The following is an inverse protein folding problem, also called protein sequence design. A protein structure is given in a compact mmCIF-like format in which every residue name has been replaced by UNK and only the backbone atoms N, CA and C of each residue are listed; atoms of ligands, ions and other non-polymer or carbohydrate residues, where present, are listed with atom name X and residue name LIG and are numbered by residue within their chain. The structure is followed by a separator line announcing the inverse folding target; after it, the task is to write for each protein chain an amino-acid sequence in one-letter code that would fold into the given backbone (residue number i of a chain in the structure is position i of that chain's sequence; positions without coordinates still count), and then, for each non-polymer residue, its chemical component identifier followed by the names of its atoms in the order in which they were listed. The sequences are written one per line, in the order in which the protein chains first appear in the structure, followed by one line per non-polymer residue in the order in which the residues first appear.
data_IF_758551342602
#
_entry.id   IF_758551342602
#
_cell.length_a   1.000
_cell.length_b   1.000
_cell.length_c   1.000
_cell.angle_alpha   90.00
_cell.angle_beta   90.00
_cell.angle_gamma   90.00
#
_symmetry.space_group_name_H-M   'P 1'
#
loop_
_entity.id
_entity.type
_entity.pdbx_description
1 polymer ?
#
# COMPACT_ATOMS: atom_id res chain seq x y z
N UNK A 1 16.51 12.94 1.36
CA UNK A 1 16.05 11.60 2.81
C UNK A 1 16.14 10.79 1.34
N UNK A 2 17.06 9.54 1.67
CA UNK A 2 17.15 8.07 0.81
C UNK A 2 15.84 7.42 1.46
N UNK A 3 15.21 7.32 -0.04
CA UNK A 3 14.02 6.16 0.04
C UNK A 3 14.06 5.19 1.07
N UNK A 4 14.93 4.51 1.13
CA UNK A 4 15.10 3.20 2.14
C UNK A 4 15.01 4.28 3.62
N UNK A 5 15.60 5.41 4.15
CA UNK A 5 15.45 5.91 5.45
C UNK A 5 14.12 6.19 5.69
N UNK A 6 13.41 6.60 4.95
CA UNK A 6 11.67 6.81 4.83
C UNK A 6 11.24 5.77 5.49
N UNK A 7 11.51 4.55 4.51
CA UNK A 7 10.49 3.09 4.60
C UNK A 7 11.33 2.73 6.09
N UNK A 8 12.05 2.77 6.14
CA UNK A 8 12.63 2.74 7.68
C UNK A 8 11.93 3.52 8.95
N UNK A 9 11.90 4.86 8.30
CA UNK A 9 11.18 5.40 9.49
C UNK A 9 9.76 5.58 9.31
N UNK A 10 9.15 5.15 8.65
CA UNK A 10 8.06 4.02 8.65
C UNK A 10 7.39 3.11 9.14
N UNK A 11 8.53 2.06 9.12
CA UNK A 11 8.60 1.09 10.24
C UNK A 11 8.85 1.03 12.09
N UNK A 12 9.62 2.09 11.81
CA UNK A 12 9.67 2.89 13.17
C UNK A 12 8.57 3.29 13.94
N UNK A 13 7.76 4.20 13.00
CA UNK A 13 6.64 4.89 13.59
C UNK A 13 5.06 3.62 13.69
N UNK A 14 5.23 2.59 12.69
CA UNK A 14 4.29 2.06 13.06
C UNK A 14 4.31 0.56 12.84
N UNK A 15 3.32 -0.42 13.25
CA UNK A 15 3.86 -1.88 13.64
C UNK A 15 3.02 -2.30 12.28
N UNK A 16 3.70 -3.54 11.73
CA UNK A 16 3.46 -4.33 10.72
C UNK A 16 1.58 -4.48 10.45
N UNK A 17 0.89 -4.69 11.39
CA UNK A 17 -0.93 -4.50 11.51
C UNK A 17 -1.06 -3.35 11.68
N UNK A 18 -0.49 -2.33 11.28
CA UNK A 18 -1.08 -1.02 11.64
C UNK A 18 -1.42 0.17 10.22
N UNK A 19 -0.50 -0.51 9.19
CA UNK A 19 0.03 -0.40 7.63
C UNK A 19 -0.59 -1.35 6.82
N UNK A 20 -1.02 -1.08 5.44
CA UNK A 20 -1.01 -1.75 4.30
C UNK A 20 -0.85 -0.63 3.13
N UNK A 21 0.01 -1.89 2.07
CA UNK A 21 0.33 -1.44 0.84
C UNK A 21 -0.87 -0.90 -0.28
N UNK A 22 -1.05 0.12 -0.48
CA UNK A 22 -1.90 0.34 -1.89
C UNK A 22 -1.29 -0.02 -3.25
N UNK A 23 -1.58 -1.20 -3.36
CA UNK A 23 -1.46 -1.83 -4.62
C UNK A 23 -2.23 -1.86 -6.08
N UNK A 24 -2.05 -1.41 -6.97
CA UNK A 24 -2.66 -1.85 -8.35
C UNK A 24 -2.20 -2.53 -9.63
N UNK A 25 -0.78 -2.86 -9.03
CA UNK A 25 -0.52 -4.05 -10.24
C UNK A 25 0.57 -3.32 -10.85
N UNK A 26 0.50 -2.00 -11.17
CA UNK A 26 1.45 -1.36 -11.81
C UNK A 26 2.84 -1.56 -11.42
N UNK A 27 3.97 -0.81 -12.33
CA UNK A 27 5.13 -1.16 -12.34
C UNK A 27 5.68 -0.47 -10.89
N UNK A 28 5.36 1.06 -10.91
CA UNK A 28 5.82 1.93 -9.54
C UNK A 28 5.25 1.08 -7.92
N UNK A 29 3.73 0.86 -8.01
CA UNK A 29 4.03 -0.57 -6.91
C UNK A 29 4.03 -1.36 -6.70
N UNK A 30 4.65 -1.90 -7.99
CA UNK A 30 5.49 -3.03 -7.82
C UNK A 30 6.88 -3.47 -7.08
N UNK A 31 7.40 -2.05 -8.01
CA UNK A 31 8.88 -1.86 -7.20
C UNK A 31 9.05 -1.10 -6.08
N UNK A 32 7.85 -1.20 -5.50
CA UNK A 32 7.87 -0.51 -3.92
C UNK A 32 7.32 -1.65 -3.10
N UNK A 33 6.61 -2.36 -3.77
CA UNK A 33 6.11 -3.86 -2.83
C UNK A 33 7.61 -4.94 -2.47
N UNK A 34 8.42 -4.88 -4.29
CA UNK A 34 9.35 -5.34 -3.22
C UNK A 34 10.69 -4.44 -2.85
N UNK A 35 10.45 -3.68 -2.37
CA UNK A 35 11.70 -2.82 -1.71
C UNK A 35 10.85 -3.17 -0.22
N UNK A 36 9.88 -3.18 -0.16
CA UNK A 36 9.10 -2.87 1.22
C UNK A 36 9.05 -4.69 2.30
N UNK A 37 9.15 -5.39 0.92
CA UNK A 37 9.18 -6.60 1.00
C UNK A 37 10.74 -7.10 1.61
N UNK A 38 12.06 -6.69 0.91
CA UNK A 38 13.29 -7.06 1.28
C UNK A 38 13.53 -6.20 2.69
N UNK A 39 13.26 -5.33 2.91
CA UNK A 39 13.26 -4.23 4.02
C UNK A 39 12.25 -4.87 5.43
N UNK A 40 11.38 -5.50 5.36
CA UNK A 40 10.78 -6.26 5.91
C UNK A 40 11.46 -7.65 6.70
N UNK A 41 11.99 -8.78 5.47
CA UNK A 41 12.51 -9.61 5.94
C UNK A 41 13.84 -9.57 6.76
N UNK A 42 14.49 -8.01 6.35
CA UNK A 42 15.90 -7.94 6.87
C UNK A 42 15.86 -7.64 8.68
N UNK A 43 13.98 -7.16 8.88
CA UNK A 43 13.77 -6.72 9.89
C UNK A 43 13.27 -7.74 11.00
N UNK A 44 12.53 -8.25 10.02
CA UNK A 44 11.56 -9.78 11.26
C UNK A 44 12.46 -10.74 11.07
N UNK A 45 12.80 -11.38 12.28
CA UNK A 45 12.78 -12.08 13.01
C UNK A 45 11.92 -13.20 13.11
N UNK A 46 10.83 -13.32 12.94
CA UNK A 46 10.05 -14.28 12.63
C UNK A 46 8.99 -14.51 11.50
N UNK A 47 9.66 -13.94 10.60
CA UNK A 47 8.57 -13.84 9.38
C UNK A 47 7.91 -12.29 9.59
N UNK A 48 7.76 -11.98 7.68
CA UNK A 48 6.78 -10.71 7.59
C UNK A 48 5.12 -10.87 7.49
N UNK A 49 4.28 -9.91 7.88
CA UNK A 49 2.56 -9.51 7.19
C UNK A 49 2.97 -8.38 6.44
N UNK A 50 2.71 -8.54 5.56
CA UNK A 50 1.93 -7.38 4.62
C UNK A 50 0.91 -7.48 4.00
N UNK A 51 -0.22 -6.86 4.34
CA UNK A 51 -1.62 -6.29 3.95
C UNK A 51 -1.41 -5.93 2.76
N UNK A 52 -1.95 -5.86 1.38
CA UNK A 52 -1.75 -5.59 0.10
C UNK A 52 -3.35 -5.08 -0.06
N UNK A 53 -3.79 -3.95 -0.09
CA UNK A 53 -5.02 -3.70 -0.50
C UNK A 53 -5.24 -2.88 -2.42
N UNK A 54 -6.08 -4.34 -3.15
CA UNK A 54 -6.39 -3.65 -4.42
C UNK A 54 -7.22 -3.09 -4.55
N UNK A 55 -7.72 -1.88 -4.84
CA UNK A 55 -8.73 -1.13 -5.35
C UNK A 55 -8.83 -0.93 -6.54
N UNK A 56 -9.99 -2.34 -7.03
CA UNK A 56 -10.65 -2.77 -8.22
C UNK A 56 -11.17 -1.53 -8.93
N UNK A 57 -10.65 -1.04 -10.03
CA UNK A 57 -11.57 -0.86 -11.39
C UNK A 57 -12.80 -1.07 -11.60
N UNK A 58 -13.77 -0.38 -12.01
CA UNK A 58 -15.25 -0.98 -12.38
C UNK A 58 -15.10 -2.03 -13.53
N UNK A 59 -13.98 -2.14 -14.17
CA UNK A 59 -13.49 -2.77 -15.75
C UNK A 59 -12.15 -3.13 -15.89
N UNK A 60 -11.57 -4.26 -14.68
CA UNK A 60 -10.07 -4.52 -14.67
C UNK A 60 -9.66 -5.12 -15.86
N UNK A 61 -8.68 -5.14 -16.04
CA UNK A 61 -8.06 -6.04 -17.23
C UNK A 61 -7.54 -7.41 -16.72
N UNK A 62 -7.71 -8.37 -17.84
CA UNK A 62 -7.43 -9.76 -17.48
C UNK A 62 -6.17 -9.82 -16.37
N UNK A 63 -5.49 -9.33 -17.54
CA UNK A 63 -3.70 -9.59 -17.36
C UNK A 63 -3.20 -8.96 -15.76
N UNK A 64 -4.08 -7.67 -15.54
CA UNK A 64 -3.85 -7.37 -14.14
C UNK A 64 -4.27 -8.49 -13.33
N UNK A 65 -5.44 -8.93 -13.47
CA UNK A 65 -5.70 -10.24 -12.36
C UNK A 65 -4.88 -11.00 -12.30
N UNK A 66 -5.05 -11.57 -13.54
CA UNK A 66 -3.65 -12.44 -13.46
C UNK A 66 -2.11 -12.05 -13.05
N UNK A 67 -1.55 -11.14 -12.94
CA UNK A 67 -0.77 -10.30 -12.35
C UNK A 67 -0.60 -10.44 -10.62
N UNK A 68 -1.74 -9.63 -10.60
CA UNK A 68 -2.41 -10.20 -8.96
C UNK A 68 -2.08 -10.94 -8.18
N UNK A 69 -2.34 -12.41 -8.72
CA UNK A 69 -2.26 -13.33 -8.24
C UNK A 69 -0.60 -13.76 -8.30
N UNK A 70 0.02 -13.98 -9.71
CA UNK A 70 1.40 -13.56 -9.70
C UNK A 70 1.78 -13.13 -8.90
N UNK A 71 1.79 -12.05 -8.10
CA UNK A 71 2.38 -11.20 -7.28
C UNK A 71 2.13 -11.87 -5.97
N UNK A 72 0.95 -12.40 -5.87
CA UNK A 72 0.77 -13.00 -4.14
C UNK A 72 1.14 -13.88 -3.91
N UNK A 73 1.51 -14.89 -5.03
CA UNK A 73 2.05 -16.60 -5.18
C UNK A 73 3.46 -15.98 -4.97
N UNK A 74 4.35 -14.83 -6.14
CA UNK A 74 5.58 -14.98 -5.89
C UNK A 74 6.31 -14.26 -4.30
N UNK A 75 5.34 -13.01 -3.74
CA UNK A 75 5.76 -12.46 -2.77
C UNK A 75 5.15 -13.08 -1.52
N UNK A 76 4.28 -13.68 -1.39
CA UNK A 76 3.55 -14.89 -0.06
C UNK A 76 2.47 -13.59 0.48
N UNK A 77 2.29 -13.07 -0.50
CA UNK A 77 1.04 -11.63 0.53
C UNK A 77 0.13 -11.63 0.08
N UNK A 78 -0.94 -10.92 1.37
CA UNK A 78 -2.44 -11.15 0.88
C UNK A 78 -2.54 -9.89 0.35
N UNK A 79 -2.98 -9.91 -1.13
CA UNK A 79 -3.74 -9.02 -1.58
C UNK A 79 -5.45 -9.06 -1.48
N UNK A 80 -6.02 -8.21 -1.21
CA UNK A 80 -7.36 -8.03 -1.11
C UNK A 80 -8.30 -6.88 -1.59
N UNK A 81 -8.54 -7.44 -2.30
CA UNK A 81 -9.69 -6.60 -3.53
C UNK A 81 -11.00 -6.09 -2.61
N UNK A 82 -10.74 -5.00 -2.85
CA UNK A 82 -12.08 -4.10 -2.58
C UNK A 82 -12.61 -3.32 -4.14
N UNK A 83 -13.90 -3.03 -3.55
CA UNK A 83 -14.59 -2.08 -4.99
C UNK A 83 -15.26 -1.18 -4.68
N UNK A 84 -15.66 -0.16 -5.02
CA UNK A 84 -16.09 1.60 -4.33
C UNK A 84 -14.99 2.34 -4.68
N UNK A 85 -15.61 3.80 -3.93
CA UNK A 85 -15.22 4.85 -4.44
C UNK A 85 -14.10 5.27 -3.09
N UNK A 86 -12.95 5.64 -3.66
CA UNK A 86 -11.60 5.35 -2.29
C UNK A 86 -12.41 5.73 -1.23
N UNK A 87 -12.71 6.73 -0.67
CA UNK A 87 -13.56 7.49 0.31
C UNK A 87 -14.28 5.84 1.17
N UNK A 88 -14.92 5.55 0.85
CA UNK A 88 -16.10 4.39 1.15
C UNK A 88 -14.75 3.28 1.47
N UNK A 89 -13.56 2.63 0.89
CA UNK A 89 -13.12 2.18 0.93
C UNK A 89 -12.33 2.01 1.98
N UNK A 90 -11.73 3.66 2.27
CA UNK A 90 -10.93 3.90 3.45
C UNK A 90 -11.60 3.65 4.65
N UNK A 91 -12.92 4.27 4.44
CA UNK A 91 -14.11 4.15 5.77
C UNK A 91 -14.21 2.76 6.23
N UNK A 92 -14.57 1.64 5.09
CA UNK A 92 -14.73 0.06 5.73
C UNK A 92 -13.72 -0.34 5.84
N UNK A 93 -11.81 0.12 5.65
CA UNK A 93 -11.14 -0.58 6.02
C UNK A 93 -10.83 0.32 7.64
N UNK A 94 -10.88 1.37 7.99
CA UNK A 94 -11.23 2.17 9.41
C UNK A 94 -12.13 1.02 10.26
N UNK A 95 -12.95 0.61 9.77
CA UNK A 95 -14.14 0.46 10.34
C UNK A 95 -13.91 -1.24 10.85
N UNK A 96 -13.09 -2.37 9.79
CA UNK A 96 -12.81 -3.85 9.85
C UNK A 96 -11.42 -3.77 10.83
N UNK A 97 -10.91 -3.22 10.70
CA UNK A 97 -9.84 -2.97 11.52
C UNK A 97 -9.29 -1.21 11.82
N UNK A 98 -9.55 -0.98 13.07
CA UNK A 98 -9.31 0.11 13.74
C UNK A 98 -7.45 0.26 14.22
N UNK A 99 -6.87 -0.68 13.62
CA UNK A 99 -5.38 -1.09 14.37
C UNK A 99 -4.81 0.47 12.80
N UNK A 100 -5.42 0.15 11.80
CA UNK A 100 -4.82 0.94 10.27
C UNK A 100 -4.58 2.13 10.65
N UNK A 101 -3.55 3.14 10.94
CA UNK A 101 -2.95 4.04 10.94
C UNK A 101 -2.34 4.61 9.98
N UNK A 102 -1.90 4.06 8.82
CA UNK A 102 -1.14 4.24 7.58
C UNK A 102 -1.65 3.46 6.66
N UNK A 103 -1.38 4.14 5.28
CA UNK A 103 -1.28 3.58 3.61
C UNK A 103 0.40 4.09 3.27
N UNK A 104 0.96 3.02 2.33
CA UNK A 104 2.26 2.97 1.87
C UNK A 104 1.44 3.13 0.66
N UNK A 105 1.73 4.65 -0.41
CA UNK A 105 1.50 4.38 -1.43
C UNK A 105 2.30 4.39 -2.76
N UNK A 106 2.60 4.26 -3.85
CA UNK A 106 3.51 4.19 -5.22
C UNK A 106 3.51 5.47 -6.05
N UNK A 107 3.16 6.45 -5.17
CA UNK A 107 2.56 7.90 -5.81
C UNK A 107 4.31 8.48 -6.40
N UNK A 108 4.19 9.18 -7.39
CA UNK A 108 5.16 9.59 -7.94
C UNK A 108 5.12 11.48 -7.89
N UNK A 109 5.77 12.22 -8.19
CA UNK A 109 6.03 13.73 -8.06
C UNK A 109 5.05 14.00 -9.45
N UNK A 110 5.51 13.27 -10.45
CA UNK A 110 4.95 13.62 -11.93
C UNK A 110 3.80 12.80 -11.78
N UNK A 111 3.12 12.23 -10.95
CA UNK A 111 2.16 11.75 -11.41
C UNK A 111 0.75 12.57 -11.36
N UNK A 112 -0.76 13.09 -11.57
CA UNK A 112 -1.46 13.95 -11.60
C UNK A 112 -1.53 14.40 -9.99
N UNK A 113 -1.98 15.53 -9.48
CA UNK A 113 -2.19 16.18 -8.43
C UNK A 113 -0.99 15.46 -7.36
N UNK A 114 -0.05 15.13 -7.32
CA UNK A 114 1.16 14.61 -6.48
C UNK A 114 2.15 15.52 -6.33
N UNK A 115 1.92 16.48 -6.96
CA UNK A 115 3.36 17.43 -7.18
C UNK A 115 3.51 18.11 -5.74
N UNK A 116 2.33 18.60 -4.67
CA UNK A 116 2.73 18.90 -3.33
C UNK A 116 2.69 18.10 -2.22
N UNK A 117 2.98 16.77 -3.00
CA UNK A 117 3.41 15.39 -1.29
C UNK A 117 4.49 15.47 -0.89
N UNK A 118 3.88 15.39 0.61
CA UNK A 118 5.12 15.17 1.49
C UNK A 118 5.34 13.66 1.38
N UNK A 119 6.80 13.23 1.39
CA UNK A 119 6.59 11.65 2.37
C UNK A 119 6.03 10.96 2.65
N UNK A 120 5.50 11.95 4.06
CA UNK A 120 5.00 10.93 5.19
C UNK A 120 3.58 12.77 5.35
N UNK A 121 2.05 12.31 5.54
CA UNK A 121 0.94 13.15 5.55
C UNK A 121 0.18 12.64 6.11
N UNK A 122 -0.82 13.45 6.94
CA UNK A 122 -2.31 12.89 6.95
C UNK A 122 -2.99 13.28 5.85
N UNK A 123 -3.80 12.06 5.74
CA UNK A 123 -5.18 12.38 4.81
C UNK A 123 -5.87 13.81 5.03
N UNK A 124 -5.78 14.24 4.01
CA UNK A 124 -7.04 15.63 3.92
C UNK A 124 -8.40 15.44 4.38
N UNK A 125 -9.05 15.86 4.97
CA UNK A 125 -10.57 16.06 5.00
C UNK A 125 -10.75 16.75 4.28
N UNK A 126 -12.05 15.65 3.62
CA UNK A 126 -12.72 16.46 2.49
C UNK A 126 -14.14 17.36 3.09
N UNK A 127 -13.47 18.77 3.38
CA UNK A 127 -14.75 19.29 3.52
C UNK A 127 -15.04 19.51 2.35
N UNK A 128 -16.28 19.27 2.95
CA UNK A 128 -18.01 19.03 1.97
C UNK A 128 -18.49 20.59 1.61
#
# INVERSE_FOLDING_TARGET
MAFEMLVEHAFKSYKQNEFFLSFNGGKDCTVLLDIIIKLLQEHASKGYELNCIYMQPAEPFEEIEEFMKSCQNHYQVRIRTMRGGIKAILEQICDENSNIKACIMGSRRTDPYCDKLQPMQVTREQHS
#
